data_IF_188923295178
#
_entry.id   IF_188923295178
#
_cell.length_a   1.000
_cell.length_b   1.000
_cell.length_c   1.000
_cell.angle_alpha   90.00
_cell.angle_beta   90.00
_cell.angle_gamma   90.00
#
_symmetry.space_group_name_H-M   'P 1'
#
loop_
_entity.id
_entity.type
_entity.pdbx_description
1 polymer ?
#
# COMPACT_ATOMS: atom_id res chain seq x y z
N UNK A 1 11.89 19.00 15.53
CA UNK A 1 10.91 18.65 14.82
C UNK A 1 9.58 17.80 15.85
N UNK A 2 8.60 18.18 15.70
CA UNK A 2 7.47 17.91 16.59
C UNK A 2 6.91 16.78 16.19
N UNK A 3 6.59 15.44 17.01
CA UNK A 3 5.54 14.05 16.53
C UNK A 3 4.51 14.69 16.26
N UNK A 4 4.00 14.31 15.09
CA UNK A 4 2.69 14.22 14.64
C UNK A 4 2.39 15.76 13.85
N UNK A 5 2.94 16.46 14.00
CA UNK A 5 3.19 17.85 13.29
C UNK A 5 4.39 18.01 12.48
N UNK A 6 5.51 17.82 12.21
CA UNK A 6 6.88 18.14 11.26
C UNK A 6 7.21 16.47 11.27
N UNK A 7 7.03 15.70 10.73
CA UNK A 7 7.73 14.33 10.65
C UNK A 7 9.35 14.83 10.18
N UNK A 8 10.28 14.08 10.88
CA UNK A 8 11.59 14.35 10.92
C UNK A 8 11.60 13.96 9.52
N UNK A 9 13.04 13.90 9.48
CA UNK A 9 13.52 13.42 7.80
C UNK A 9 14.08 14.23 6.77
N UNK A 10 14.58 13.57 5.23
CA UNK A 10 15.71 14.44 4.75
C UNK A 10 15.83 12.96 3.41
N UNK A 11 16.01 13.97 2.53
CA UNK A 11 16.36 13.40 0.90
C UNK A 11 17.96 13.58 0.72
N UNK A 12 18.83 13.00 -0.22
CA UNK A 12 20.00 12.86 -0.60
C UNK A 12 20.59 12.29 -0.08
N UNK A 13 21.78 12.92 0.45
CA UNK A 13 22.95 11.92 1.50
C UNK A 13 22.15 11.85 2.87
N UNK A 14 21.30 12.84 2.86
CA UNK A 14 20.49 12.72 4.64
C UNK A 14 19.97 10.84 4.68
N UNK A 15 19.44 10.36 3.89
CA UNK A 15 18.73 9.03 4.50
C UNK A 15 17.80 8.69 3.70
N UNK A 16 16.70 7.96 3.56
CA UNK A 16 16.01 6.92 3.05
C UNK A 16 14.49 8.10 3.08
N UNK A 17 14.20 8.83 4.16
CA UNK A 17 13.22 10.04 3.99
C UNK A 17 12.23 8.97 4.76
N UNK A 18 12.27 8.12 5.65
CA UNK A 18 11.24 7.12 5.91
C UNK A 18 10.09 7.57 6.91
N UNK A 19 9.99 9.02 7.30
CA UNK A 19 9.52 10.14 7.81
C UNK A 19 9.16 9.30 9.58
N UNK A 20 10.29 9.45 10.41
CA UNK A 20 9.83 8.54 11.73
C UNK A 20 9.58 9.44 12.52
N UNK A 21 8.33 9.78 13.42
CA UNK A 21 7.53 10.40 13.78
C UNK A 21 5.95 10.68 13.13
N UNK A 22 5.98 9.60 11.92
CA UNK A 22 4.60 9.94 10.88
C UNK A 22 4.02 8.53 10.88
N UNK A 23 3.00 8.13 10.43
CA UNK A 23 2.56 6.37 10.20
C UNK A 23 3.45 6.16 8.83
N UNK A 24 3.63 6.86 8.12
CA UNK A 24 4.65 6.13 7.03
C UNK A 24 6.07 5.44 7.64
N UNK A 25 6.89 5.81 8.66
CA UNK A 25 7.78 5.04 9.28
C UNK A 25 7.20 3.56 9.65
N UNK A 26 6.04 3.28 10.26
CA UNK A 26 5.25 2.22 10.63
C UNK A 26 5.15 1.07 9.45
N UNK A 27 4.57 1.73 8.41
CA UNK A 27 4.80 0.93 7.41
C UNK A 27 5.90 0.15 6.35
N UNK A 28 6.93 1.01 6.79
CA UNK A 28 8.01 -0.08 6.27
C UNK A 28 8.28 -1.33 7.08
N UNK A 29 8.15 -1.26 8.41
CA UNK A 29 7.44 -2.64 8.98
C UNK A 29 6.84 -3.80 9.12
N UNK A 30 6.10 -3.35 8.24
CA UNK A 30 4.53 -3.94 7.69
C UNK A 30 4.63 -4.61 6.39
N UNK A 31 4.36 -5.59 6.47
CA UNK A 31 4.06 -6.68 5.01
C UNK A 31 3.30 -7.04 4.67
N UNK A 32 1.90 -5.27 3.89
CA UNK A 32 0.71 -5.42 3.86
C UNK A 32 -0.09 -6.61 2.91
N UNK A 33 -0.88 -7.23 2.82
CA UNK A 33 -1.53 -8.39 2.28
C UNK A 33 -2.98 -7.72 1.86
N UNK A 34 -3.58 -7.86 0.56
CA UNK A 34 -4.93 -7.79 0.40
C UNK A 34 -5.80 -9.79 0.46
N UNK A 35 -6.93 -9.58 0.56
CA UNK A 35 -7.52 -10.85 0.47
C UNK A 35 -8.98 -10.23 -0.02
N UNK A 36 -9.17 -10.98 -1.47
CA UNK A 36 -10.81 -11.01 -1.67
C UNK A 36 -11.01 -12.30 -1.99
N UNK A 37 -12.59 -11.98 -1.14
CA UNK A 37 -13.77 -13.24 -1.23
C UNK A 37 -14.27 -12.97 -2.52
N UNK A 38 -14.83 -13.60 -2.97
CA UNK A 38 -16.42 -13.67 -4.07
C UNK A 38 -17.43 -14.75 -3.55
N UNK A 39 -18.52 -14.37 -2.99
CA UNK A 39 -19.57 -15.31 -2.96
C UNK A 39 -19.69 -15.74 -3.84
N UNK A 40 -19.71 -15.42 -5.32
CA UNK A 40 -20.77 -16.17 -6.33
C UNK A 40 -19.61 -16.07 -8.15
N UNK A 41 -18.78 -17.10 -7.96
CA UNK A 41 -17.72 -17.16 -8.65
C UNK A 41 -17.84 -17.27 -10.14
N UNK A 42 -17.83 -16.25 -11.32
CA UNK A 42 -18.17 -17.13 -12.66
C UNK A 42 -17.71 -18.22 -13.02
N UNK A 43 -18.18 -19.34 -13.46
CA UNK A 43 -18.11 -20.96 -14.03
C UNK A 43 -18.10 -20.96 -15.20
N UNK A 44 -17.80 -19.99 -16.16
CA UNK A 44 -17.37 -19.72 -17.28
C UNK A 44 -16.03 -18.52 -17.57
N UNK A 45 -15.37 -18.65 -18.43
CA UNK A 45 -14.09 -18.29 -18.70
C UNK A 45 -14.31 -16.90 -19.97
N UNK A 46 -15.29 -17.86 -20.74
CA UNK A 46 -15.81 -16.95 -21.70
C UNK A 46 -16.22 -15.56 -21.41
N UNK A 47 -15.88 -14.56 -22.13
CA UNK A 47 -16.05 -13.21 -21.78
C UNK A 47 -17.62 -13.01 -22.99
N UNK A 48 -18.32 -11.87 -22.90
CA UNK A 48 -19.56 -11.92 -23.33
C UNK A 48 -19.06 -11.27 -25.39
N UNK A 49 -17.71 -10.75 -24.97
CA UNK A 49 -17.87 -10.09 -26.49
C UNK A 49 -17.07 -10.94 -27.08
N UNK A 50 -16.75 -12.17 -26.99
CA UNK A 50 -15.88 -13.10 -27.88
C UNK A 50 -16.64 -14.29 -28.57
N UNK A 51 -18.21 -14.26 -28.08
CA UNK A 51 -19.33 -14.31 -28.49
C UNK A 51 -20.52 -13.74 -29.48
N UNK A 52 -20.83 -13.74 -30.70
CA UNK A 52 -21.81 -13.04 -31.01
C UNK A 52 -22.74 -12.70 -30.38
#
# INVERSE_FOLDING_TARGET
AVVGQQPFGGARGSGTNDKAGSVWNLLRWVSNRTIKETFVTPTDYRYPFLGE
#
